data_IF_428484052812
#
_entry.id   IF_428484052812
#
_cell.length_a   1.000
_cell.length_b   1.000
_cell.length_c   1.000
_cell.angle_alpha   90.00
_cell.angle_beta   90.00
_cell.angle_gamma   90.00
#
_symmetry.space_group_name_H-M   'P 1'
#
loop_
_entity.id
_entity.type
_entity.pdbx_description
1 polymer ?
#
# COMPACT_ATOMS: atom_id res chain seq x y z
N UNK A 1 -13.84 -5.63 4.57
CA UNK A 1 -13.65 -5.60 3.19
C UNK A 1 -14.56 -6.64 2.78
N UNK A 2 -15.69 -6.95 1.40
CA UNK A 2 -16.18 -7.35 0.64
C UNK A 2 -15.21 -7.75 0.13
N UNK A 3 -15.60 -9.40 -0.29
CA UNK A 3 -14.54 -10.18 -1.70
C UNK A 3 -14.27 -9.43 -2.60
N UNK A 4 -15.49 -8.58 -3.25
CA UNK A 4 -15.37 -8.05 -4.47
C UNK A 4 -14.01 -6.83 -4.29
N UNK A 5 -13.96 -5.99 -3.62
CA UNK A 5 -13.15 -4.93 -3.00
C UNK A 5 -11.89 -6.06 -2.52
N UNK A 6 -11.75 -7.29 -2.19
CA UNK A 6 -10.17 -8.05 -1.45
C UNK A 6 -9.88 -8.38 -3.06
N UNK A 7 -10.86 -8.91 -3.95
CA UNK A 7 -10.12 -9.14 -5.24
C UNK A 7 -9.41 -8.55 -6.02
N UNK A 8 -10.32 -7.06 -5.72
CA UNK A 8 -9.82 -5.87 -6.69
C UNK A 8 -7.98 -5.20 -6.39
N UNK A 9 -8.50 -5.43 -4.82
CA UNK A 9 -7.13 -5.23 -4.03
C UNK A 9 -5.74 -6.16 -4.76
N UNK A 10 -6.22 -7.52 -4.69
CA UNK A 10 -5.26 -8.74 -5.32
C UNK A 10 -4.83 -8.23 -6.48
N UNK A 11 -5.50 -8.30 -7.60
CA UNK A 11 -5.40 -7.70 -8.84
C UNK A 11 -4.27 -5.88 -8.91
N UNK A 12 -4.53 -5.06 -8.09
CA UNK A 12 -3.86 -4.16 -7.82
C UNK A 12 -2.55 -4.05 -7.62
N UNK A 13 -2.47 -5.30 -6.63
CA UNK A 13 -1.11 -5.48 -6.18
C UNK A 13 -0.33 -6.32 -7.32
N UNK A 14 -1.04 -7.17 -7.90
CA UNK A 14 -0.47 -8.04 -9.12
C UNK A 14 0.12 -6.96 -10.36
N UNK A 15 -1.12 -5.65 -10.33
CA UNK A 15 -0.33 -5.15 -11.89
C UNK A 15 0.17 -3.94 -11.68
N UNK A 16 0.75 -3.86 -9.84
CA UNK A 16 1.61 -2.42 -9.90
C UNK A 16 0.65 -1.18 -9.49
N UNK A 17 -0.72 -1.39 -9.37
CA UNK A 17 -1.59 -0.16 -9.12
C UNK A 17 -1.69 0.73 -8.10
N UNK A 18 -1.95 2.08 -8.18
CA UNK A 18 -1.70 2.80 -7.01
C UNK A 18 -2.85 2.44 -6.00
N UNK A 19 -2.62 2.16 -4.45
CA UNK A 19 -3.30 1.82 -3.61
C UNK A 19 -3.13 3.08 -2.47
N UNK A 20 -4.02 4.03 -2.09
CA UNK A 20 -4.55 4.96 -1.42
C UNK A 20 -5.34 4.53 -0.42
N UNK A 21 -4.56 4.24 1.23
CA UNK A 21 -5.57 3.48 2.13
C UNK A 21 -5.04 4.69 3.52
N UNK A 22 -6.09 4.09 4.89
CA UNK A 22 -5.91 5.46 6.21
C UNK A 22 -4.89 4.19 7.02
N UNK A 23 -4.40 4.43 8.14
CA UNK A 23 -4.16 4.05 9.16
C UNK A 23 -4.07 5.09 10.35
N UNK A 24 -4.82 4.93 10.87
CA UNK A 24 -4.82 5.73 12.67
C UNK A 24 -4.89 7.47 12.23
N UNK A 25 -5.67 8.00 10.99
CA UNK A 25 -6.08 8.95 11.13
C UNK A 25 -4.83 9.80 9.64
N UNK A 26 -3.64 8.69 9.69
CA UNK A 26 -2.60 9.08 8.83
C UNK A 26 -3.36 8.20 7.68
N UNK A 27 -2.32 9.10 6.45
CA UNK A 27 -2.87 8.60 4.69
C UNK A 27 -1.77 8.04 3.96
N UNK A 28 -1.93 7.38 4.28
CA UNK A 28 -0.54 5.96 3.33
C UNK A 28 -0.60 5.98 1.50
N UNK A 29 0.07 5.94 0.64
CA UNK A 29 0.03 5.49 -0.80
C UNK A 29 1.25 4.87 -1.07
N UNK A 30 1.02 3.33 -2.01
CA UNK A 30 1.46 2.88 -2.70
C UNK A 30 1.67 3.80 -4.28
N UNK A 31 2.68 4.31 -4.83
CA UNK A 31 2.31 4.80 -6.22
C UNK A 31 3.47 4.38 -7.06
N UNK A 32 3.41 4.80 -8.28
CA UNK A 32 4.56 4.32 -9.12
C UNK A 32 4.94 5.67 -9.90
N UNK A 33 5.98 5.79 -9.75
CA UNK A 33 6.80 7.19 -10.69
C UNK A 33 7.72 6.43 -11.45
N UNK A 34 8.37 7.25 -12.22
CA UNK A 34 9.44 7.29 -13.34
C UNK A 34 10.65 6.18 -13.02
N UNK A 35 11.13 6.05 -11.70
CA UNK A 35 11.95 5.95 -11.13
C UNK A 35 12.20 4.29 -10.47
N UNK A 36 10.73 3.85 -10.43
CA UNK A 36 9.91 2.49 -9.34
C UNK A 36 8.82 2.60 -8.62
N UNK A 37 8.35 1.68 -7.75
CA UNK A 37 7.44 2.28 -6.38
C UNK A 37 7.93 2.69 -5.83
N UNK A 38 7.01 3.26 -4.87
CA UNK A 38 7.05 4.28 -3.68
C UNK A 38 6.12 3.35 -2.99
N UNK A 39 6.41 3.68 -1.42
CA UNK A 39 5.54 4.06 -0.45
C UNK A 39 5.72 5.09 0.53
N UNK A 40 4.56 6.12 0.67
CA UNK A 40 4.75 6.84 1.18
C UNK A 40 3.37 7.36 2.21
N UNK A 41 3.80 8.18 3.35
CA UNK A 41 2.97 9.15 3.88
C UNK A 41 2.42 10.04 3.48
N UNK A 42 1.55 11.38 3.39
CA UNK A 42 1.06 11.99 2.66
C UNK A 42 1.88 12.98 3.30
N UNK A 43 2.59 13.01 4.16
CA UNK A 43 3.55 13.73 4.52
C UNK A 43 5.15 14.36 4.74
N UNK A 44 5.45 12.93 3.44
CA UNK A 44 6.88 12.69 2.74
C UNK A 44 7.07 10.97 2.73
N UNK A 45 8.58 10.79 1.42
CA UNK A 45 8.54 9.51 1.56
C UNK A 45 9.02 8.63 2.43
N UNK A 46 8.53 7.66 2.78
CA UNK A 46 9.07 6.71 3.42
C UNK A 46 9.96 5.38 3.31
N UNK A 47 9.57 4.82 2.00
CA UNK A 47 10.51 3.96 0.83
C UNK A 47 10.50 3.76 0.05
N UNK A 48 11.43 3.61 -0.90
CA UNK A 48 11.82 3.84 -2.61
C UNK A 48 12.66 4.66 -2.94
N UNK A 49 13.17 4.41 -4.10
CA UNK A 49 12.47 3.28 -5.20
C UNK A 49 12.87 2.09 -5.17
N UNK A 50 11.88 1.30 -4.95
CA UNK A 50 12.27 -0.35 -5.56
C UNK A 50 11.60 -0.27 -6.72
N UNK A 51 12.25 -1.38 -7.62
CA UNK A 51 11.88 -1.84 -8.49
C UNK A 51 10.68 -3.29 -8.87
N UNK A 52 10.12 -3.97 -7.50
CA UNK A 52 9.77 -4.69 -7.63
C UNK A 52 8.41 -4.52 -6.62
N UNK A 53 7.08 -4.30 -7.13
CA UNK A 53 6.15 -3.41 -6.01
C UNK A 53 5.89 -4.89 -5.22
N UNK A 54 5.78 -6.15 -5.79
CA UNK A 54 5.39 -7.05 -4.63
C UNK A 54 5.99 -7.16 -3.39
N UNK A 55 7.55 -6.87 -3.43
CA UNK A 55 8.66 -6.47 -2.86
C UNK A 55 8.57 -5.49 -2.24
N UNK A 56 8.16 -4.13 -2.46
CA UNK A 56 7.92 -2.99 -1.68
C UNK A 56 6.33 -3.40 -0.85
N UNK A 57 5.52 -3.87 -1.03
CA UNK A 57 4.49 -4.45 -0.20
C UNK A 57 4.90 -5.36 1.27
N UNK A 58 5.97 -6.32 0.69
CA UNK A 58 6.21 -7.54 1.88
C UNK A 58 7.42 -6.54 2.60
N UNK A 59 8.03 -5.60 2.49
CA UNK A 59 8.85 -4.78 3.66
C UNK A 59 8.20 -4.00 4.05
N UNK A 60 6.91 -3.18 3.93
CA UNK A 60 6.27 -1.94 4.10
C UNK A 60 5.95 -2.09 5.45
N UNK A 61 5.98 -1.13 6.38
CA UNK A 61 5.87 -1.26 7.56
C UNK A 61 5.29 0.08 8.10
N UNK A 62 4.52 0.20 9.04
CA UNK A 62 3.84 1.54 9.59
C UNK A 62 4.05 0.89 10.97
N UNK A 63 4.47 1.91 12.01
CA UNK A 63 4.81 1.76 13.32
C UNK A 63 5.46 0.71 13.52
N UNK A 64 6.48 0.18 12.61
CA UNK A 64 7.13 -0.90 13.18
C UNK A 64 6.16 -2.37 12.46
N UNK A 65 5.09 -2.19 11.97
CA UNK A 65 4.00 -3.28 11.81
C UNK A 65 4.22 -3.80 10.24
N UNK A 66 4.50 -4.88 10.01
CA UNK A 66 4.01 -5.03 8.24
C UNK A 66 2.86 -4.78 7.62
N UNK A 67 2.53 -3.82 6.33
CA UNK A 67 1.42 -3.44 5.87
C UNK A 67 0.33 -4.68 5.62
N UNK A 68 0.77 -5.90 5.44
CA UNK A 68 -0.13 -6.94 5.20
C UNK A 68 -0.71 -7.40 6.64
N UNK A 69 0.47 -7.07 7.64
CA UNK A 69 -0.81 -7.60 8.68
C UNK A 69 -1.54 -7.22 8.85
N UNK A 70 -1.64 -5.89 8.85
CA UNK A 70 -2.52 -4.30 9.59
C UNK A 70 -3.59 -4.50 8.27
N UNK A 71 -3.58 -5.05 7.49
CA UNK A 71 -4.87 -5.12 6.30
C UNK A 71 -5.46 -6.84 6.48
N UNK A 72 -4.62 -7.78 6.81
CA UNK A 72 -5.04 -9.41 7.30
C UNK A 72 -6.27 -8.50 8.83
N UNK A 73 -5.71 -7.92 9.42
CA UNK A 73 -6.12 -7.83 10.93
C UNK A 73 -7.59 -6.41 10.93
N UNK A 74 -7.69 -5.96 9.35
CA UNK A 74 -8.77 -4.52 8.81
C UNK A 74 -8.80 -3.38 9.79
N UNK A 75 -7.75 -3.29 10.13
CA UNK A 75 -6.64 -1.91 10.68
C UNK A 75 -6.33 -0.66 9.94
N UNK A 76 -6.47 -0.99 8.36
CA UNK A 76 -6.21 -0.26 7.24
C UNK A 76 -7.29 -0.10 6.75
N UNK A 77 -7.94 1.05 6.54
CA UNK A 77 -9.07 1.42 5.54
C UNK A 77 -8.52 1.74 3.79
N UNK A 78 -8.87 0.95 2.73
CA UNK A 78 -8.64 1.19 1.56
C UNK A 78 -9.28 2.07 1.16
N UNK A 79 -8.95 3.51 0.75
CA UNK A 79 -10.15 4.52 0.47
C UNK A 79 -9.84 4.48 -1.47
N UNK A 80 -9.01 3.89 -1.80
CA UNK A 80 -8.79 4.05 -3.29
C UNK A 80 -7.85 3.24 -4.43
N UNK A 81 -8.07 2.67 -5.69
CA UNK A 81 -7.27 2.09 -6.19
C UNK A 81 -7.24 2.53 -7.83
N UNK A 82 -6.24 3.51 -8.30
CA UNK A 82 -6.42 3.88 -9.47
C UNK A 82 -5.39 3.12 -10.26
#
# INVERSE_FOLDING_TARGET
MNIKDYQELLDAIDSGREIEFSYNDDKYIFLHAKEGFYFCKDDGWEVGPEKNYYKLIMESKIDGKPWIELLANNDIEVETIL
#
